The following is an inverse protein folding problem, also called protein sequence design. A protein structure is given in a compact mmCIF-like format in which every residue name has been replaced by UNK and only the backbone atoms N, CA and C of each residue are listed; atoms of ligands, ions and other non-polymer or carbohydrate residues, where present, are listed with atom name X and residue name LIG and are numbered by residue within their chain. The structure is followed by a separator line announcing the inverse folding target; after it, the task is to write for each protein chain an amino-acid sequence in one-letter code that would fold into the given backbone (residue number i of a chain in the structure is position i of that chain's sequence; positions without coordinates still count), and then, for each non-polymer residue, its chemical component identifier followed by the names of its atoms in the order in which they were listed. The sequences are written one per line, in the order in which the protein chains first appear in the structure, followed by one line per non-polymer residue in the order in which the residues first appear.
data_IF_094113949147
#
_entry.id   IF_094113949147
#
_cell.length_a   1.000
_cell.length_b   1.000
_cell.length_c   1.000
_cell.angle_alpha   90.00
_cell.angle_beta   90.00
_cell.angle_gamma   90.00
#
_symmetry.space_group_name_H-M   'P 1'
#
loop_
_entity.id
_entity.type
_entity.pdbx_description
1 polymer ?
#
# COMPACT_ATOMS: atom_id res chain seq x y z
N UNK A 1 -24.56 -9.88 9.57
CA UNK A 1 -24.58 -10.49 11.40
C UNK A 1 -24.20 -9.61 12.56
N UNK A 2 -24.88 -9.71 13.51
CA UNK A 2 -24.61 -8.92 14.50
C UNK A 2 -23.77 -9.84 15.45
N UNK A 3 -21.88 -9.10 15.36
CA UNK A 3 -20.97 -9.92 16.40
C UNK A 3 -20.89 -9.36 17.73
N UNK A 4 -20.93 -10.22 18.62
CA UNK A 4 -20.60 -9.78 20.19
C UNK A 4 -19.10 -10.65 20.08
N UNK A 5 -18.56 -9.62 21.16
CA UNK A 5 -16.95 -10.40 21.91
C UNK A 5 -17.00 -10.07 23.14
N UNK A 6 -17.34 -11.36 24.01
CA UNK A 6 -17.48 -11.57 25.42
C UNK A 6 -16.25 -11.81 26.07
N UNK A 7 -15.92 -11.29 27.03
CA UNK A 7 -14.61 -12.14 27.85
C UNK A 7 -15.15 -13.00 28.84
N UNK A 8 -13.96 -14.44 28.14
CA UNK A 8 -14.71 -16.02 28.97
C UNK A 8 -14.20 -16.21 30.46
N UNK A 9 -14.64 -16.42 30.94
CA UNK A 9 -15.05 -16.47 32.51
C UNK A 9 -14.63 -18.12 32.67
N UNK A 10 -13.72 -18.43 34.01
CA UNK A 10 -13.42 -19.35 34.29
C UNK A 10 -14.24 -20.72 33.68
N UNK A 11 -15.54 -20.41 34.13
CA UNK A 11 -16.76 -21.68 33.73
C UNK A 11 -16.86 -22.07 32.00
N UNK A 12 -15.95 -20.95 31.63
CA UNK A 12 -16.31 -20.92 29.63
C UNK A 12 -15.06 -21.87 29.16
N UNK A 13 -14.18 -22.39 30.32
CA UNK A 13 -12.64 -23.10 29.99
C UNK A 13 -13.04 -24.37 29.13
N UNK A 14 -13.76 -25.31 29.85
CA UNK A 14 -14.08 -26.58 28.74
C UNK A 14 -15.31 -26.01 27.27
N UNK A 15 -15.56 -24.97 27.06
CA UNK A 15 -15.93 -24.53 26.06
C UNK A 15 -15.00 -23.85 25.05
N UNK A 16 -13.77 -23.18 25.55
CA UNK A 16 -12.15 -22.72 24.59
C UNK A 16 -11.56 -24.11 24.54
N UNK A 17 -11.64 -25.23 25.26
CA UNK A 17 -11.47 -26.56 25.03
C UNK A 17 -11.51 -27.04 24.08
N UNK A 18 -12.86 -27.08 23.87
CA UNK A 18 -13.55 -27.86 22.25
C UNK A 18 -13.19 -26.72 21.55
N UNK A 19 -13.11 -25.69 21.13
CA UNK A 19 -12.95 -24.72 19.91
C UNK A 19 -11.66 -25.29 19.66
N UNK A 20 -10.69 -24.91 20.76
CA UNK A 20 -8.95 -24.98 20.51
C UNK A 20 -8.83 -26.62 19.83
N UNK A 21 -9.85 -27.80 19.81
CA UNK A 21 -9.41 -28.62 19.68
C UNK A 21 -9.79 -29.14 17.88
N UNK A 22 -11.10 -28.14 17.88
CA UNK A 22 -11.45 -27.82 16.19
C UNK A 22 -10.90 -27.20 15.60
N UNK A 23 -10.32 -26.03 16.58
CA UNK A 23 -9.09 -25.23 15.60
C UNK A 23 -7.79 -25.91 15.77
N UNK A 24 -7.45 -26.74 16.31
CA UNK A 24 -5.89 -27.29 16.44
C UNK A 24 -6.25 -28.65 14.99
N UNK A 25 -7.18 -28.69 14.74
CA UNK A 25 -7.24 -30.09 13.84
C UNK A 25 -7.30 -29.68 12.50
N UNK A 26 -7.91 -28.02 12.44
CA UNK A 26 -7.97 -27.36 11.18
C UNK A 26 -6.45 -27.03 10.67
N UNK A 27 -5.98 -26.21 11.94
CA UNK A 27 -4.66 -26.07 11.65
C UNK A 27 -3.39 -26.94 11.24
N UNK A 28 -3.45 -28.20 11.84
CA UNK A 28 -2.71 -29.76 11.51
C UNK A 28 -2.73 -29.71 10.17
N UNK A 29 -3.54 -29.55 9.29
CA UNK A 29 -2.99 -29.68 7.86
C UNK A 29 -1.97 -29.00 7.54
N UNK A 30 -1.65 -27.51 7.84
CA UNK A 30 -0.63 -26.71 7.69
C UNK A 30 0.80 -27.40 8.46
N UNK A 31 0.36 -26.84 9.94
CA UNK A 31 1.70 -27.39 10.58
C UNK A 31 2.42 -28.79 11.09
N UNK A 32 1.44 -29.65 10.81
CA UNK A 32 1.32 -30.98 10.45
C UNK A 32 1.56 -31.60 12.03
N UNK A 33 0.86 -31.08 13.27
CA UNK A 33 1.03 -31.66 14.27
C UNK A 33 -0.19 -32.68 14.63
N UNK A 34 0.41 -33.78 15.58
CA UNK A 34 -0.63 -35.08 15.91
C UNK A 34 -1.17 -34.98 16.81
N UNK A 35 -2.47 -35.42 16.90
CA UNK A 35 -3.06 -35.76 18.43
C UNK A 35 -2.26 -37.00 19.26
N UNK A 36 -2.31 -36.56 20.67
CA UNK A 36 -1.92 -37.55 21.65
C UNK A 36 -2.64 -38.92 21.54
N UNK A 37 -2.43 -39.64 22.46
CA UNK A 37 -3.39 -41.17 22.53
C UNK A 37 -4.58 -41.13 23.20
N UNK A 38 -4.95 -39.97 23.28
CA UNK A 38 -6.68 -39.64 23.93
C UNK A 38 -6.99 -39.15 22.61
N UNK A 39 -6.78 -39.02 21.61
CA UNK A 39 -6.91 -38.40 20.08
C UNK A 39 -7.15 -36.97 20.15
N UNK A 40 -6.27 -36.47 21.21
CA UNK A 40 -6.76 -34.54 21.17
C UNK A 40 -5.36 -34.23 21.42
N UNK A 41 -5.43 -32.86 20.53
CA UNK A 41 -3.86 -31.87 20.50
C UNK A 41 -3.97 -31.15 21.53
N UNK A 42 -5.21 -30.66 22.57
CA UNK A 42 -4.48 -29.78 23.69
C UNK A 42 -3.99 -28.58 23.45
N UNK A 43 -4.31 -27.79 24.36
CA UNK A 43 -3.91 -26.60 24.66
C UNK A 43 -3.37 -26.16 26.11
N UNK A 44 -1.68 -26.42 26.22
CA UNK A 44 -1.28 -26.46 27.83
C UNK A 44 -0.94 -24.71 28.35
N UNK A 45 -1.39 -24.26 27.34
CA UNK A 45 -1.30 -22.01 27.83
C UNK A 45 -2.38 -21.97 28.50
N UNK A 46 -3.92 -22.50 27.81
CA UNK A 46 -5.19 -22.39 28.06
C UNK A 46 -5.75 -21.90 29.89
N UNK A 47 -5.22 -22.89 30.44
CA UNK A 47 -4.96 -22.63 32.25
C UNK A 47 -4.61 -21.26 32.50
N UNK A 48 -3.76 -20.48 31.53
CA UNK A 48 -3.00 -19.37 32.21
C UNK A 48 -3.62 -18.16 31.84
N UNK A 49 -4.72 -18.04 31.01
CA UNK A 49 -5.62 -17.29 30.64
C UNK A 49 -6.95 -16.96 31.25
N UNK A 50 -6.54 -17.85 32.52
CA UNK A 50 -7.54 -18.20 33.76
C UNK A 50 -7.02 -17.66 35.62
N UNK A 51 -6.03 -17.00 35.46
CA UNK A 51 -4.87 -16.60 36.42
C UNK A 51 -4.91 -15.65 36.76
N UNK A 52 -5.96 -14.78 36.52
CA UNK A 52 -5.96 -13.23 36.87
C UNK A 52 -4.58 -12.33 36.07
N UNK A 53 -4.41 -12.71 35.37
CA UNK A 53 -3.18 -12.36 34.89
C UNK A 53 -3.29 -11.14 33.67
N UNK A 54 -2.79 -9.49 33.84
CA UNK A 54 -3.05 -8.59 32.77
C UNK A 54 -2.28 -8.95 31.39
N UNK A 55 -1.42 -9.89 31.19
CA UNK A 55 -0.57 -10.16 30.38
C UNK A 55 -1.53 -10.87 28.93
N UNK A 56 -2.63 -11.04 29.37
CA UNK A 56 -3.10 -12.17 28.60
C UNK A 56 -4.75 -12.06 28.72
N UNK A 57 -5.72 -12.31 27.33
CA UNK A 57 -7.15 -12.31 27.62
C UNK A 57 -7.77 -13.74 26.64
N UNK A 58 -8.71 -13.94 27.24
CA UNK A 58 -9.27 -14.86 26.16
C UNK A 58 -11.09 -14.06 26.00
N UNK A 59 -11.49 -14.50 25.05
CA UNK A 59 -12.73 -13.87 24.24
C UNK A 59 -13.42 -14.68 23.79
N UNK A 60 -14.81 -15.50 23.91
CA UNK A 60 -15.85 -15.70 23.03
C UNK A 60 -16.34 -14.65 22.15
N UNK A 61 -16.75 -15.34 20.98
CA UNK A 61 -16.89 -14.59 19.71
C UNK A 61 -18.42 -15.85 19.26
N UNK A 62 -19.32 -14.47 19.31
CA UNK A 62 -20.81 -14.35 18.98
C UNK A 62 -21.09 -14.26 17.70
N UNK A 63 -22.11 -14.89 16.65
CA UNK A 63 -22.57 -14.11 15.72
C UNK A 63 -24.08 -14.24 15.84
N UNK A 64 -25.25 -13.37 16.11
CA UNK A 64 -26.31 -13.38 16.60
C UNK A 64 -26.24 -13.94 17.87
N UNK A 65 -27.12 -15.28 18.58
CA UNK A 65 -27.00 -15.53 19.90
C UNK A 65 -25.93 -17.00 19.64
N UNK A 66 -25.40 -17.09 18.45
CA UNK A 66 -24.78 -18.59 18.31
C UNK A 66 -23.12 -18.20 18.42
N UNK A 67 -22.77 -19.22 19.56
CA UNK A 67 -21.39 -19.26 19.53
C UNK A 67 -20.57 -19.70 18.47
N UNK A 68 -19.76 -18.42 17.71
CA UNK A 68 -19.02 -18.75 15.88
C UNK A 68 -17.25 -19.22 16.36
N UNK A 69 -17.17 -18.85 17.78
CA UNK A 69 -15.64 -18.22 17.82
C UNK A 69 -14.44 -18.50 19.02
N UNK A 70 -13.62 -17.97 18.89
CA UNK A 70 -13.09 -17.63 20.14
C UNK A 70 -11.85 -16.63 19.67
N UNK A 71 -10.84 -16.03 20.46
CA UNK A 71 -9.68 -15.00 20.43
C UNK A 71 -9.11 -14.92 21.72
N UNK A 72 -8.14 -15.81 21.85
CA UNK A 72 -7.01 -15.42 22.55
C UNK A 72 -5.84 -14.64 22.52
N UNK A 73 -5.48 -13.82 23.03
CA UNK A 73 -4.70 -12.65 22.55
C UNK A 73 -3.44 -12.29 23.87
N UNK A 74 -2.29 -11.93 24.04
CA UNK A 74 -1.46 -12.14 25.08
C UNK A 74 -0.43 -10.90 24.53
N UNK A 75 1.24 -11.02 25.50
CA UNK A 75 1.91 -10.02 25.36
C UNK A 75 3.07 -10.56 25.15
N UNK A 76 3.20 -11.73 24.43
CA UNK A 76 4.37 -12.72 23.89
C UNK A 76 4.84 -12.12 22.52
N UNK A 77 5.95 -11.69 22.57
CA UNK A 77 6.53 -11.28 20.98
C UNK A 77 6.53 -12.51 20.30
N UNK A 78 6.02 -12.25 18.92
CA UNK A 78 6.50 -13.31 17.96
C UNK A 78 7.43 -13.13 17.37
N UNK A 79 8.28 -11.54 17.23
CA UNK A 79 9.29 -11.41 16.51
C UNK A 79 10.12 -10.16 17.48
N UNK A 80 11.29 -9.62 16.91
CA UNK A 80 11.87 -8.56 17.15
C UNK A 80 11.34 -7.10 17.04
N UNK A 81 10.84 -7.33 17.39
CA UNK A 81 9.80 -5.89 17.40
C UNK A 81 9.19 -5.34 18.85
N UNK A 82 9.25 -4.21 19.23
CA UNK A 82 7.98 -3.78 20.41
C UNK A 82 6.78 -4.35 20.29
N UNK A 83 5.97 -4.64 21.49
CA UNK A 83 4.95 -5.02 21.35
C UNK A 83 4.19 -4.62 22.34
N UNK A 84 2.98 -4.57 22.72
CA UNK A 84 1.53 -4.41 23.48
C UNK A 84 1.04 -5.29 23.56
N UNK A 85 0.32 -6.02 22.57
CA UNK A 85 -0.25 -7.38 22.48
C UNK A 85 -0.28 -8.18 21.32
N UNK A 86 -0.62 -9.25 21.18
CA UNK A 86 -0.18 -10.40 20.21
C UNK A 86 -1.55 -10.76 19.99
N UNK A 87 -1.80 -11.60 18.57
CA UNK A 87 -3.25 -12.71 18.66
C UNK A 87 -2.09 -14.26 18.93
N UNK A 88 -2.47 -14.63 20.01
CA UNK A 88 -1.92 -16.33 19.75
C UNK A 88 -3.01 -17.15 19.34
N UNK A 89 -4.22 -16.33 19.15
CA UNK A 89 -5.34 -18.22 18.68
C UNK A 89 -6.13 -17.29 18.45
N UNK A 90 -6.99 -17.56 16.69
CA UNK A 90 -7.90 -16.93 16.92
C UNK A 90 -8.54 -18.23 15.93
N UNK A 91 -9.82 -18.06 16.10
CA UNK A 91 -11.12 -18.96 15.33
C UNK A 91 -12.65 -18.50 14.73
N UNK A 92 -12.92 -18.33 13.84
CA UNK A 92 -14.44 -18.55 13.61
C UNK A 92 -14.81 -19.41 12.57
N UNK A 93 -15.41 -20.12 13.30
CA UNK A 93 -16.20 -21.38 12.39
C UNK A 93 -16.75 -21.58 10.93
N UNK A 94 -16.76 -22.59 10.24
CA UNK A 94 -16.92 -22.11 8.92
C UNK A 94 -18.38 -21.73 8.41
N UNK A 95 -19.29 -22.28 9.44
CA UNK A 95 -20.68 -21.41 9.00
C UNK A 95 -20.83 -20.04 9.33
N UNK A 96 -19.55 -19.28 10.21
CA UNK A 96 -19.99 -17.88 10.31
C UNK A 96 -18.91 -17.38 9.18
N UNK A 97 -17.26 -18.29 8.75
CA UNK A 97 -16.96 -17.27 7.88
C UNK A 97 -17.09 -16.81 6.52
N UNK A 98 -16.70 -15.59 6.27
CA UNK A 98 -17.25 -14.47 4.75
C UNK A 98 -18.41 -13.65 5.36
N UNK A 99 -19.17 -13.26 6.30
CA UNK A 99 -20.01 -12.72 7.20
C UNK A 99 -19.21 -11.67 7.74
N UNK A 100 -18.24 -11.48 7.73
CA UNK A 100 -17.81 -10.42 8.46
C UNK A 100 -17.50 -10.46 10.19
N UNK A 101 -17.84 -11.32 10.30
CA UNK A 101 -17.71 -12.06 12.00
C UNK A 101 -16.24 -12.01 12.61
N UNK A 102 -15.44 -12.11 12.19
CA UNK A 102 -14.05 -12.03 12.49
C UNK A 102 -13.95 -10.65 11.97
N UNK A 103 -14.09 -9.89 11.31
CA UNK A 103 -13.02 -8.33 11.46
C UNK A 103 -14.08 -7.39 12.49
N UNK A 104 -15.30 -8.09 13.02
CA UNK A 104 -16.47 -7.33 13.48
C UNK A 104 -15.94 -7.87 15.03
N UNK A 105 -15.18 -8.95 14.94
CA UNK A 105 -14.21 -9.46 16.31
C UNK A 105 -13.17 -8.69 16.93
N UNK A 106 -12.08 -8.82 15.83
CA UNK A 106 -11.49 -8.02 16.14
C UNK A 106 -11.26 -6.54 15.77
N UNK A 107 -12.22 -5.71 15.30
CA UNK A 107 -12.43 -4.64 15.92
C UNK A 107 -13.18 -4.50 17.32
N UNK A 108 -13.43 -5.59 18.04
CA UNK A 108 -13.95 -4.76 19.22
C UNK A 108 -13.03 -5.27 20.27
N UNK A 109 -11.96 -6.43 19.52
CA UNK A 109 -10.40 -6.49 20.87
C UNK A 109 -9.81 -5.45 20.92
N UNK A 110 -9.55 -4.65 19.05
CA UNK A 110 -8.57 -3.35 19.40
C UNK A 110 -9.20 -2.35 19.84
N UNK A 111 -10.76 -2.01 20.22
CA UNK A 111 -11.46 -1.33 20.92
C UNK A 111 -10.51 -1.27 22.51
N UNK A 112 -10.80 -2.69 22.84
CA UNK A 112 -10.54 -2.80 24.00
C UNK A 112 -8.82 -2.60 24.55
N UNK A 113 -8.14 -3.01 23.15
CA UNK A 113 -6.86 -3.48 23.42
C UNK A 113 -6.28 -2.48 22.45
N UNK A 114 -5.59 -1.15 22.51
CA UNK A 114 -4.99 0.17 21.52
C UNK A 114 -3.55 -0.35 22.06
N UNK A 115 -2.57 -0.29 21.14
CA UNK A 115 -1.00 0.00 21.15
C UNK A 115 -0.75 -1.04 20.21
N UNK A 116 0.62 -1.13 20.41
CA UNK A 116 1.03 -2.43 19.14
C UNK A 116 1.12 -3.63 18.99
N UNK A 117 0.51 -4.16 18.24
CA UNK A 117 -0.10 -5.38 17.66
C UNK A 117 1.23 -5.91 17.24
N UNK A 118 1.03 -7.45 17.33
CA UNK A 118 2.07 -8.02 16.57
C UNK A 118 0.83 -9.63 16.18
N UNK A 119 0.86 -10.17 15.35
CA UNK A 119 0.00 -10.89 14.33
C UNK A 119 0.76 -12.00 13.45
N UNK A 120 1.00 -12.79 14.29
CA UNK A 120 1.86 -14.43 13.49
C UNK A 120 0.58 -15.39 12.71
N UNK A 121 1.28 -15.70 11.42
CA UNK A 121 0.13 -16.82 10.96
C UNK A 121 0.93 -17.63 10.09
N UNK A 122 0.85 -18.56 9.17
CA UNK A 122 1.32 -19.69 8.79
C UNK A 122 1.43 -19.17 7.37
N UNK A 123 2.40 -19.37 6.43
CA UNK A 123 2.59 -18.99 5.12
C UNK A 123 1.67 -19.58 4.27
N UNK A 124 1.45 -20.63 4.65
CA UNK A 124 0.66 -22.05 3.43
C UNK A 124 -0.95 -21.77 3.97
N UNK A 125 -1.29 -20.99 5.05
CA UNK A 125 -2.45 -20.71 5.14
C UNK A 125 -2.99 -19.40 4.45
N UNK A 126 -3.57 -19.47 3.05
CA UNK A 126 -3.75 -18.41 2.38
C UNK A 126 -4.90 -17.70 3.15
N UNK A 127 -5.91 -18.39 3.51
CA UNK A 127 -7.20 -17.73 3.71
C UNK A 127 -6.97 -16.82 4.78
N UNK A 128 -6.02 -17.40 6.41
CA UNK A 128 -5.55 -16.58 7.40
C UNK A 128 -4.73 -15.80 6.91
N UNK A 129 -3.78 -15.85 5.74
CA UNK A 129 -2.62 -14.86 5.44
C UNK A 129 -3.70 -13.26 4.83
N UNK A 130 -4.58 -14.00 3.62
CA UNK A 130 -4.93 -12.92 3.63
C UNK A 130 -6.33 -11.66 4.29
N UNK A 131 -6.78 -13.05 5.23
CA UNK A 131 -7.45 -12.02 6.46
C UNK A 131 -6.98 -11.22 7.40
N UNK A 132 -5.77 -11.74 7.81
CA UNK A 132 -4.77 -10.80 8.84
C UNK A 132 -4.62 -9.21 8.18
N UNK A 133 -4.03 -9.61 7.11
CA UNK A 133 -2.92 -8.87 5.80
C UNK A 133 -4.36 -7.51 6.07
N UNK A 134 -5.87 -8.10 5.59
CA UNK A 134 -6.79 -6.96 5.89
C UNK A 134 -7.21 -6.40 6.68
N UNK A 135 -7.09 -7.30 7.58
CA UNK A 135 -7.35 -6.57 9.46
C UNK A 135 -6.14 -5.49 10.13
N UNK A 136 -5.20 -5.59 9.35
CA UNK A 136 -3.89 -4.72 10.05
C UNK A 136 -3.87 -3.91 9.36
N UNK A 137 -3.75 -3.84 7.46
CA UNK A 137 -3.84 -2.78 6.70
C UNK A 137 -5.37 -1.41 6.95
N UNK A 138 -6.61 -2.14 7.72
CA UNK A 138 -7.96 -1.34 7.87
C UNK A 138 -7.66 -0.73 9.59
N UNK A 139 -6.82 -1.11 10.56
CA UNK A 139 -7.10 -0.88 11.60
C UNK A 139 -5.35 -0.22 12.31
N UNK A 140 -4.37 -0.22 10.95
CA UNK A 140 -2.65 0.21 11.65
C UNK A 140 -2.73 1.77 11.47
N UNK A 141 -2.64 2.56 12.80
CA UNK A 141 -2.02 3.51 12.75
C UNK A 141 -0.65 3.89 11.88
N UNK A 142 -0.64 4.29 10.56
CA UNK A 142 0.22 3.72 10.02
C UNK A 142 0.70 3.02 9.09
N UNK A 143 1.95 2.51 8.94
CA UNK A 143 2.10 1.50 7.96
C UNK A 143 2.58 0.40 8.89
N UNK A 144 2.23 -0.99 8.10
CA UNK A 144 2.39 -2.40 8.55
C UNK A 144 3.37 -2.94 8.42
N UNK A 145 4.34 -3.56 9.10
CA UNK A 145 5.86 -3.95 9.05
C UNK A 145 5.21 -5.84 8.80
N UNK A 146 5.71 -6.36 7.88
CA UNK A 146 5.44 -7.62 7.38
C UNK A 146 7.16 -8.24 7.67
N UNK A 147 7.33 -8.92 8.90
CA UNK A 147 8.41 -9.63 9.06
C UNK A 147 8.50 -11.27 8.84
N UNK A 148 9.66 -11.94 9.05
CA UNK A 148 9.80 -13.82 9.38
C UNK A 148 9.62 -13.32 11.33
N UNK A 149 8.87 -14.44 11.93
CA UNK A 149 8.69 -14.73 13.27
C UNK A 149 10.28 -15.07 13.83
N UNK A 150 10.52 -14.70 15.10
CA UNK A 150 11.22 -15.11 15.78
C UNK A 150 11.79 -16.77 15.76
N UNK A 151 10.93 -17.56 15.88
CA UNK A 151 10.53 -18.96 15.65
C UNK A 151 9.86 -19.45 13.66
N UNK A 152 10.22 -20.84 14.13
CA UNK A 152 9.36 -21.18 12.86
C UNK A 152 8.41 -21.89 12.57
N UNK A 153 7.17 -22.24 11.75
CA UNK A 153 6.33 -23.11 11.95
C UNK A 153 6.52 -24.39 12.55
N UNK A 154 5.84 -25.50 13.11
CA UNK A 154 6.14 -26.88 13.78
C UNK A 154 6.56 -27.44 12.51
N UNK A 155 6.26 -27.02 10.82
CA UNK A 155 6.37 -27.18 9.80
C UNK A 155 7.80 -27.85 9.48
N UNK A 156 8.50 -25.91 10.01
CA UNK A 156 9.84 -25.75 9.59
C UNK A 156 9.39 -24.61 8.26
N UNK A 157 8.10 -23.93 7.98
CA UNK A 157 7.98 -22.95 7.24
C UNK A 157 8.13 -21.86 8.16
N UNK A 158 9.18 -20.71 7.55
CA UNK A 158 9.38 -19.63 8.22
C UNK A 158 7.68 -19.01 8.64
N UNK A 159 7.50 -18.46 9.99
CA UNK A 159 6.26 -17.67 10.28
C UNK A 159 6.17 -16.50 9.86
N UNK A 160 4.99 -15.89 9.21
CA UNK A 160 4.71 -14.83 9.26
C UNK A 160 4.46 -13.71 10.19
N UNK A 161 5.00 -12.42 10.44
CA UNK A 161 4.39 -11.78 11.36
C UNK A 161 3.69 -10.60 11.01
N UNK A 162 2.56 -9.75 11.64
CA UNK A 162 2.21 -8.58 10.93
C UNK A 162 2.55 -7.82 12.07
N UNK A 163 3.31 -6.49 11.57
CA UNK A 163 3.42 -5.61 13.19
C UNK A 163 2.73 -3.98 13.05
N UNK A 164 2.13 -3.84 14.00
CA UNK A 164 0.81 -2.09 13.58
C UNK A 164 1.24 -1.88 14.68
N UNK A 165 0.61 -0.69 14.95
CA UNK A 165 -0.06 0.04 16.03
C UNK A 165 -1.25 0.11 15.88
N UNK A 166 -2.29 0.35 16.96
CA UNK A 166 -4.15 0.39 16.67
C UNK A 166 -3.86 1.77 17.76
N UNK A 167 -4.62 2.62 17.29
CA UNK A 167 -4.42 4.18 18.10
C UNK A 167 -6.04 3.62 19.06
N UNK A 168 -5.94 4.23 20.09
CA UNK A 168 -6.66 4.33 21.59
C UNK A 168 -8.37 5.03 21.20
N UNK A 169 -8.12 5.31 19.97
CA UNK A 169 -9.73 5.32 19.17
C UNK A 169 -9.78 4.80 18.12
N UNK A 170 -9.95 3.95 17.87
CA UNK A 170 -9.86 3.49 16.47
C UNK A 170 -10.57 4.52 15.33
N UNK A 171 -9.65 5.48 14.94
CA UNK A 171 -10.81 5.93 13.59
C UNK A 171 -9.40 5.29 12.08
N UNK A 172 -10.06 4.53 12.13
CA UNK A 172 -9.26 3.85 10.60
C UNK A 172 -8.52 5.06 9.71
N UNK A 173 -7.54 4.78 9.98
CA UNK A 173 -6.62 5.65 8.63
C UNK A 173 -7.50 5.14 7.45
N UNK A 174 -7.52 6.15 6.90
CA UNK A 174 -8.20 5.90 5.41
C UNK A 174 -7.20 5.32 4.36
N UNK A 175 -5.78 6.08 4.78
CA UNK A 175 -4.59 5.66 4.12
C UNK A 175 -4.02 4.33 4.80
N UNK A 176 -3.78 3.61 4.33
CA UNK A 176 -3.19 2.01 4.28
C UNK A 176 -1.70 2.15 4.55
N UNK A 177 -0.93 1.68 5.23
CA UNK A 177 0.56 1.63 4.51
C UNK A 177 1.24 0.19 4.62
N UNK A 178 1.57 -0.09 3.67
CA UNK A 178 2.32 -1.71 3.55
C UNK A 178 4.09 -1.61 3.11
N UNK A 179 4.89 -1.92 4.09
CA UNK A 179 6.12 -1.68 3.73
C UNK A 179 6.53 -3.44 3.94
N UNK A 180 6.91 -3.97 2.51
CA UNK A 180 7.36 -5.21 2.68
C UNK A 180 8.90 -5.58 2.37
N UNK A 181 9.53 -4.53 2.76
CA UNK A 181 10.98 -4.40 2.48
C UNK A 181 11.63 -5.84 3.38
N UNK A 182 11.05 -6.49 4.84
CA UNK A 182 11.55 -7.41 5.14
C UNK A 182 11.46 -8.35 4.58
N UNK A 183 10.44 -8.80 3.73
CA UNK A 183 10.55 -9.82 3.28
C UNK A 183 11.25 -10.46 1.20
N UNK A 184 12.20 -8.74 1.07
CA UNK A 184 12.61 -8.94 0.32
C UNK A 184 13.51 -10.10 -0.08
N UNK A 185 13.99 -10.40 0.84
CA UNK A 185 15.34 -11.77 0.59
C UNK A 185 14.71 -12.85 -0.09
N UNK A 186 13.33 -13.27 0.67
CA UNK A 186 12.54 -13.99 -0.35
C UNK A 186 12.23 -14.10 -1.66
N UNK A 187 12.60 -12.96 -2.31
CA UNK A 187 12.88 -13.40 -3.43
C UNK A 187 13.82 -13.29 -4.08
N UNK A 188 14.97 -13.89 -3.72
CA UNK A 188 15.94 -14.57 -3.85
C UNK A 188 16.84 -16.26 -3.42
N UNK A 189 17.55 -17.05 -4.81
CA UNK A 189 17.58 -18.06 -4.27
C UNK A 189 19.66 -17.54 -4.98
N UNK A 190 20.56 -18.08 -3.59
CA UNK A 190 21.78 -18.21 -3.76
C UNK A 190 22.34 -16.87 -4.59
N UNK A 191 21.85 -16.41 -3.96
CA UNK A 191 22.27 -14.27 -3.97
C UNK A 191 21.74 -13.85 -5.72
N UNK A 192 21.25 -14.67 -6.56
CA UNK A 192 20.29 -14.58 -7.18
C UNK A 192 18.97 -14.05 -7.39
N UNK A 193 18.34 -13.03 -8.21
CA UNK A 193 17.10 -13.24 -8.53
C UNK A 193 16.11 -14.21 -9.03
N UNK A 194 14.78 -14.40 -8.41
CA UNK A 194 14.53 -15.58 -8.83
C UNK A 194 12.72 -15.15 -8.85
N UNK A 195 12.85 -15.20 -10.20
CA UNK A 195 11.13 -14.73 -11.02
C UNK A 195 10.09 -15.53 -9.99
N UNK A 196 10.08 -16.80 -9.91
CA UNK A 196 9.25 -17.90 -9.18
C UNK A 196 9.33 -17.22 -7.68
N UNK A 197 10.56 -17.48 -6.62
CA UNK A 197 10.32 -16.67 -5.49
C UNK A 197 9.80 -15.43 -5.29
N UNK A 198 9.90 -14.62 -6.17
CA UNK A 198 9.49 -13.05 -5.83
C UNK A 198 8.12 -13.04 -6.08
N UNK A 199 7.27 -14.23 -7.27
CA UNK A 199 5.98 -14.01 -7.08
C UNK A 199 5.46 -14.73 -6.42
N UNK A 200 5.85 -15.57 -5.47
CA UNK A 200 5.11 -16.18 -4.41
C UNK A 200 5.66 -15.13 -3.05
N UNK A 201 6.63 -14.21 -2.70
CA UNK A 201 7.08 -13.42 -1.90
C UNK A 201 5.62 -12.22 -2.36
N UNK A 202 5.70 -11.94 -3.13
CA UNK A 202 4.92 -10.87 -3.59
C UNK A 202 3.48 -10.90 -3.07
N UNK A 203 3.22 -12.14 -3.67
CA UNK A 203 1.40 -13.12 -3.64
C UNK A 203 0.97 -13.20 -1.83
N UNK A 204 2.11 -13.11 -1.49
CA UNK A 204 2.26 -13.59 0.30
C UNK A 204 1.79 -12.29 1.23
N UNK A 205 2.20 -11.09 0.48
CA UNK A 205 1.99 -9.83 0.97
C UNK A 205 1.15 -8.88 0.23
N UNK A 206 0.94 -9.30 -0.81
CA UNK A 206 0.22 -8.41 -1.64
C UNK A 206 -0.86 -9.23 -2.49
N UNK A 207 -1.70 -10.14 -2.27
CA UNK A 207 -2.52 -10.90 -3.39
C UNK A 207 -3.17 -10.39 -4.61
N UNK A 208 -2.31 -10.87 -5.71
CA UNK A 208 -2.71 -10.50 -7.19
C UNK A 208 -1.49 -9.26 -7.52
N UNK A 209 -0.58 -8.70 -7.39
CA UNK A 209 0.23 -7.60 -6.85
C UNK A 209 1.36 -8.06 -7.87
N UNK A 210 1.34 -9.52 -7.57
CA UNK A 210 2.17 -10.09 -8.86
C UNK A 210 2.51 -10.32 -10.62
N UNK A 211 0.56 -10.35 -10.37
CA UNK A 211 -0.25 -10.67 -11.58
C UNK A 211 0.22 -9.39 -12.73
N UNK A 212 -0.27 -8.20 -11.81
CA UNK A 212 -0.47 -7.27 -12.25
C UNK A 212 1.05 -6.42 -12.60
N UNK A 213 2.28 -6.64 -12.05
CA UNK A 213 3.63 -6.33 -11.91
C UNK A 213 3.87 -7.08 -13.56
N UNK A 214 3.85 -8.45 -13.84
CA UNK A 214 4.00 -8.68 -14.63
C UNK A 214 3.54 -8.72 -16.16
N UNK A 215 1.56 -7.90 -16.01
CA UNK A 215 1.66 -7.93 -17.17
C UNK A 215 2.07 -6.81 -17.64
N UNK A 216 2.35 -5.57 -16.79
CA UNK A 216 2.54 -4.35 -17.54
C UNK A 216 4.50 -4.36 -17.54
N UNK A 217 5.10 -5.43 -16.56
CA UNK A 217 6.70 -5.66 -17.55
C UNK A 217 6.70 -6.57 -18.51
N UNK A 218 5.77 -7.15 -19.41
CA UNK A 218 5.33 -7.85 -20.46
C UNK A 218 5.47 -6.46 -21.28
N UNK A 219 4.39 -5.81 -21.24
CA UNK A 219 4.25 -4.57 -22.32
C UNK A 219 5.45 -3.82 -22.58
N UNK A 220 6.24 -3.48 -21.10
CA UNK A 220 7.71 -3.27 -21.28
C UNK A 220 8.23 -3.60 -22.45
N UNK A 221 8.73 -4.99 -22.01
CA UNK A 221 9.23 -5.76 -23.22
C UNK A 221 9.03 -5.55 -24.48
N UNK A 222 7.41 -5.45 -24.41
CA UNK A 222 7.08 -5.36 -26.06
C UNK A 222 7.34 -4.22 -26.28
N UNK A 223 7.48 -2.77 -25.61
CA UNK A 223 8.01 -2.09 -26.20
C UNK A 223 9.53 -1.56 -26.01
N UNK A 224 10.45 -2.78 -26.09
CA UNK A 224 11.36 -2.87 -26.31
C UNK A 224 12.48 -3.01 -25.43
N UNK A 225 12.11 -2.98 -23.64
CA UNK A 225 12.74 -3.37 -22.85
C UNK A 225 13.43 -4.43 -22.33
N UNK A 226 14.66 -5.10 -21.87
CA UNK A 226 15.14 -6.31 -22.62
C UNK A 226 15.31 -6.82 -20.70
N UNK A 227 14.62 -7.46 -20.57
CA UNK A 227 14.76 -8.16 -19.31
C UNK A 227 15.88 -8.60 -18.59
N UNK A 228 17.06 -9.25 -19.49
CA UNK A 228 18.33 -10.04 -18.96
C UNK A 228 19.42 -8.50 -18.84
N UNK A 229 18.85 -6.96 -20.10
CA UNK A 229 19.98 -6.18 -20.00
C UNK A 229 19.66 -5.19 -18.94
N UNK A 230 18.31 -5.02 -19.10
CA UNK A 230 17.84 -3.67 -18.32
C UNK A 230 17.24 -3.51 -17.05
N UNK A 231 16.51 -4.68 -16.87
CA UNK A 231 15.64 -5.04 -15.29
C UNK A 231 16.18 -6.19 -14.62
N UNK A 232 16.90 -7.22 -15.07
CA UNK A 232 17.27 -8.53 -13.99
C UNK A 232 18.86 -8.30 -13.66
N UNK A 233 19.92 -7.15 -14.10
CA UNK A 233 20.96 -6.29 -13.34
C UNK A 233 20.73 -5.66 -11.97
N UNK A 234 19.63 -4.93 -12.11
CA UNK A 234 19.01 -3.68 -11.12
C UNK A 234 18.50 -5.32 -10.09
N UNK A 235 17.83 -5.55 -10.62
CA UNK A 235 17.15 -6.54 -9.28
C UNK A 235 17.93 -7.32 -8.56
N UNK A 236 19.24 -8.17 -9.38
CA UNK A 236 20.58 -8.28 -8.79
C UNK A 236 21.29 -7.66 -8.02
N UNK A 237 21.15 -6.38 -7.81
CA UNK A 237 22.12 -5.70 -7.10
C UNK A 237 20.99 -5.33 -6.11
N UNK A 238 20.07 -5.37 -5.50
CA UNK A 238 19.05 -4.57 -4.49
C UNK A 238 19.54 -5.59 -3.15
N UNK A 239 19.92 -7.03 -3.18
CA UNK A 239 20.75 -7.16 -1.80
C UNK A 239 21.58 -6.59 -1.38
N UNK A 240 21.42 -5.69 -0.02
CA UNK A 240 22.45 -5.27 0.46
C UNK A 240 22.82 -3.90 -0.39
N UNK A 241 21.95 -3.03 -1.32
CA UNK A 241 22.36 -2.12 -1.33
C UNK A 241 22.03 -0.88 -0.81
N UNK A 242 23.00 0.14 -0.22
CA UNK A 242 22.46 1.07 0.69
C UNK A 242 21.51 1.84 0.36
N UNK A 243 21.05 2.39 -1.00
CA UNK A 243 20.07 3.55 -1.08
C UNK A 243 18.75 2.63 -1.24
N UNK A 244 18.66 1.29 -1.04
CA UNK A 244 17.80 0.69 -0.62
C UNK A 244 16.99 0.67 0.62
N UNK A 245 18.61 0.40 1.33
CA UNK A 245 17.90 0.67 2.99
C UNK A 245 17.68 2.44 3.38
N UNK A 246 18.41 3.35 2.35
CA UNK A 246 17.73 4.53 3.01
C UNK A 246 16.62 5.08 2.31
N UNK A 247 15.81 4.28 1.23
CA UNK A 247 14.60 4.78 0.61
C UNK A 247 13.75 3.87 1.36
N UNK A 248 13.44 2.71 2.12
CA UNK A 248 12.99 2.37 3.55
C UNK A 248 12.64 3.25 4.27
N UNK A 249 13.75 3.91 4.73
CA UNK A 249 13.69 4.71 5.88
C UNK A 249 12.82 6.37 5.71
N UNK A 250 13.11 6.92 4.00
CA UNK A 250 12.53 7.65 3.40
C UNK A 250 11.20 7.43 3.67
N UNK A 251 10.72 6.34 3.24
CA UNK A 251 9.42 6.37 3.24
C UNK A 251 8.59 5.95 4.17
N UNK A 252 9.31 5.49 5.18
CA UNK A 252 8.19 5.11 6.66
C UNK A 252 8.36 6.69 7.01
N UNK A 253 9.31 7.80 7.09
CA UNK A 253 9.42 8.64 8.08
C UNK A 253 8.60 9.90 6.85
N UNK A 254 8.00 9.37 5.71
CA UNK A 254 7.39 10.98 4.77
C UNK A 254 5.78 10.34 4.92
N UNK A 255 5.78 9.03 4.85
CA UNK A 255 4.40 8.43 5.69
C UNK A 255 3.58 8.72 6.62
N UNK A 256 4.62 8.93 7.98
CA UNK A 256 4.19 9.44 8.83
C UNK A 256 3.36 10.50 9.05
N UNK A 257 2.28 10.32 9.52
CA UNK A 257 0.61 10.50 9.84
C UNK A 257 0.35 11.30 8.44
N UNK A 258 0.69 10.27 7.39
CA UNK A 258 -0.12 10.89 6.02
C UNK A 258 -1.37 11.12 5.70
N UNK A 259 -2.37 10.30 6.55
CA UNK A 259 -3.66 10.64 6.30
C UNK A 259 -3.83 11.53 7.03
N UNK A 260 -3.34 12.43 7.97
CA UNK A 260 -3.74 13.40 8.49
C UNK A 260 -3.73 14.82 7.83
N UNK A 261 -1.99 14.61 7.90
CA UNK A 261 -1.73 16.26 7.15
C UNK A 261 -2.24 16.03 5.63
N UNK A 262 -2.91 15.27 4.75
CA UNK A 262 -3.76 15.26 3.45
C UNK A 262 -5.16 16.18 4.25
N UNK A 263 -5.97 15.19 5.28
CA UNK A 263 -7.08 16.20 5.85
C UNK A 263 -7.00 17.19 6.47
N UNK A 264 -5.57 17.55 6.63
CA UNK A 264 -5.56 19.08 7.56
C UNK A 264 -5.45 20.19 6.27
N UNK A 265 -4.66 19.31 4.97
CA UNK A 265 -4.95 20.55 3.73
C UNK A 265 -5.99 20.55 3.17
N UNK A 266 -6.68 19.69 2.61
CA UNK A 266 -7.93 19.03 2.08
C UNK A 266 -9.26 18.92 2.29
N UNK A 267 -9.46 19.17 3.77
CA UNK A 267 -10.57 18.36 4.47
C UNK A 267 -10.97 17.37 4.63
N UNK A 268 -10.13 16.10 3.82
CA UNK A 268 -10.77 14.95 3.18
C UNK A 268 -9.79 14.28 3.00
N UNK A 269 -9.10 12.44 3.27
CA UNK A 269 -8.61 11.93 2.71
C UNK A 269 -9.01 10.86 1.85
N UNK A 270 -8.20 10.14 0.58
CA UNK A 270 -8.51 9.42 -0.04
C UNK A 270 -8.73 7.85 0.56
N UNK A 271 -9.19 7.13 0.63
CA UNK A 271 -9.10 5.17 0.88
C UNK A 271 -7.95 4.79 0.01
N UNK A 272 -7.25 4.83 0.10
CA UNK A 272 -6.05 4.47 -0.48
C UNK A 272 -5.40 3.15 0.55
N UNK A 273 -4.75 2.55 -0.36
CA UNK A 273 -3.19 1.49 0.23
C UNK A 273 -2.06 2.03 -0.83
N UNK A 274 -0.77 2.29 0.46
CA UNK A 274 0.30 2.76 -0.30
C UNK A 274 1.85 1.70 0.19
N UNK A 275 1.85 1.26 -1.25
CA UNK A 275 2.87 0.00 -1.00
C UNK A 275 4.02 0.02 -1.38
N UNK A 276 4.69 -0.59 -0.40
CA UNK A 276 6.51 -0.35 -0.83
C UNK A 276 7.04 -1.51 -0.96
N UNK A 277 7.30 -2.00 -2.15
CA UNK A 277 7.77 -3.42 -2.60
C UNK A 277 8.93 -3.84 -3.72
N UNK A 278 9.32 -4.69 -3.76
CA UNK A 278 10.09 -5.43 -5.05
C UNK A 278 9.88 -5.52 -6.19
N UNK A 279 9.59 -4.52 -7.15
CA UNK A 279 8.80 -4.89 -8.39
C UNK A 279 9.66 -5.45 -9.24
N UNK A 280 9.17 -5.20 -10.64
CA UNK A 280 10.03 -5.95 -11.70
C UNK A 280 10.81 -4.66 -13.01
N UNK A 281 11.14 -3.70 -12.21
CA UNK A 281 11.43 -2.63 -12.89
C UNK A 281 10.19 -2.19 -13.83
N UNK A 282 8.84 -1.87 -13.23
CA UNK A 282 7.71 -1.09 -13.41
C UNK A 282 7.54 0.08 -13.43
N UNK A 283 7.37 1.42 -12.44
CA UNK A 283 7.93 2.55 -12.23
C UNK A 283 8.01 2.96 -10.85
N UNK A 284 8.79 3.82 -10.84
CA UNK A 284 9.22 4.45 -9.02
C UNK A 284 8.06 4.23 -8.34
N UNK A 285 6.71 4.94 -8.88
CA UNK A 285 5.30 4.99 -8.30
C UNK A 285 3.93 4.69 -9.24
N UNK A 286 3.45 4.36 -8.86
CA UNK A 286 2.14 3.54 -9.90
C UNK A 286 1.11 3.62 -9.32
N UNK A 287 -0.34 5.07 -9.12
CA UNK A 287 -1.55 4.80 -9.11
C UNK A 287 -2.27 3.77 -9.58
N UNK A 288 -3.03 2.57 -9.01
CA UNK A 288 -3.80 1.49 -9.82
C UNK A 288 -5.28 1.33 -8.60
N UNK A 289 -6.10 0.17 -9.34
CA UNK A 289 -6.33 -0.54 -8.45
C UNK A 289 -6.38 -1.93 -8.05
N UNK A 290 -5.88 -2.60 -7.11
CA UNK A 290 -5.94 -3.78 -6.58
C UNK A 290 -6.73 -4.60 -5.89
N UNK A 291 -7.54 -5.30 -6.20
CA UNK A 291 -8.77 -6.36 -5.58
C UNK A 291 -9.61 -5.06 -5.25
N UNK A 292 -10.05 -4.46 -5.90
CA UNK A 292 -11.68 -3.41 -6.03
C UNK A 292 -11.10 -2.19 -4.64
N UNK A 293 -9.75 -2.34 -4.35
CA UNK A 293 -9.15 -1.04 -3.96
C UNK A 293 -8.23 0.11 -4.64
N UNK A 294 -8.08 1.41 -4.71
CA UNK A 294 -6.96 2.27 -5.11
C UNK A 294 -5.85 1.80 -4.18
N UNK A 295 -4.83 1.54 -5.01
CA UNK A 295 -3.84 1.24 -4.55
C UNK A 295 -2.62 1.94 -5.26
N UNK A 296 -1.62 2.67 -4.55
CA UNK A 296 -0.12 3.24 -4.97
C UNK A 296 1.06 1.98 -4.97
N UNK A 297 1.23 1.54 -5.65
CA UNK A 297 2.85 0.60 -5.91
C UNK A 297 3.92 1.59 -5.89
N UNK A 298 5.38 1.31 -4.96
CA UNK A 298 6.25 1.89 -5.13
C UNK A 298 7.08 0.77 -5.00
N UNK A 299 7.74 0.71 -6.51
CA UNK A 299 9.19 -0.29 -6.67
C UNK A 299 10.60 0.22 -6.39
N UNK A 300 10.57 -0.24 -5.35
CA UNK A 300 12.04 0.32 -4.46
C UNK A 300 13.10 -0.21 -5.49
N UNK A 301 13.22 -1.07 -6.64
CA UNK A 301 14.48 -1.16 -7.28
C UNK A 301 14.42 -0.06 -8.15
N UNK A 302 13.32 0.69 -8.85
CA UNK A 302 13.45 1.84 -9.28
C UNK A 302 13.33 3.08 -9.07
N UNK A 303 13.00 3.30 -7.81
CA UNK A 303 13.29 4.30 -6.93
C UNK A 303 15.02 4.54 -6.48
N UNK A 304 16.08 3.09 -6.53
CA UNK A 304 17.30 3.07 -6.64
C UNK A 304 17.96 3.93 -7.67
N UNK A 305 17.30 3.01 -8.65
CA UNK A 305 17.87 3.29 -10.23
C UNK A 305 17.93 4.82 -10.64
N UNK A 306 16.65 5.44 -10.07
CA UNK A 306 16.29 6.80 -10.46
C UNK A 306 17.24 7.42 -9.60
N UNK A 307 17.88 6.94 -8.88
CA UNK A 307 18.37 8.30 -7.35
C UNK A 307 17.70 8.61 -6.26
N UNK A 308 16.11 8.10 -6.20
CA UNK A 308 15.12 8.79 -5.24
C UNK A 308 14.69 7.76 -3.88
N UNK A 309 15.67 8.16 -3.33
CA UNK A 309 16.13 7.39 -2.70
C UNK A 309 15.94 8.46 -0.92
N UNK A 310 16.11 9.76 -1.38
CA UNK A 310 16.13 11.06 -0.49
C UNK A 310 14.67 10.91 0.56
N UNK A 311 14.13 11.62 1.63
CA UNK A 311 13.39 12.01 2.17
C UNK A 311 12.39 13.11 0.95
N UNK A 312 12.96 14.23 0.57
CA UNK A 312 12.26 14.82 -0.51
C UNK A 312 11.80 14.39 -1.77
N UNK A 313 12.48 13.82 -2.45
CA UNK A 313 12.35 12.59 -3.74
C UNK A 313 11.17 11.29 -3.41
N UNK A 314 11.35 10.55 -2.17
CA UNK A 314 10.61 9.60 -1.73
C UNK A 314 8.96 10.48 -1.31
N UNK A 315 8.75 11.90 -0.87
CA UNK A 315 7.58 12.58 -0.86
C UNK A 315 7.13 13.06 -1.75
N UNK A 316 7.63 13.60 -2.10
CA UNK A 316 7.02 13.63 -3.36
C UNK A 316 6.17 12.77 -4.53
N UNK A 317 7.02 11.85 -4.77
CA UNK A 317 6.70 10.40 -5.06
C UNK A 317 5.64 10.05 -5.24
N UNK A 318 5.33 9.50 -3.27
CA UNK A 318 4.37 9.15 -2.53
C UNK A 318 3.44 10.28 -2.98
N UNK A 319 3.32 11.24 -2.61
CA UNK A 319 1.90 12.19 -2.67
C UNK A 319 1.41 12.84 -4.19
N UNK A 320 2.80 12.47 -5.21
CA UNK A 320 2.32 12.87 -6.74
C UNK A 320 1.01 11.87 -7.20
N UNK A 321 1.98 10.31 -6.43
CA UNK A 321 0.42 8.95 -6.86
C UNK A 321 -1.09 9.05 -5.90
N UNK A 322 -0.65 9.83 -5.13
CA UNK A 322 -1.66 10.02 -3.95
C UNK A 322 -2.36 10.74 -4.87
N UNK A 323 -1.84 11.72 -5.07
CA UNK A 323 -2.97 12.88 -5.87
C UNK A 323 -3.91 12.43 -7.12
N UNK A 324 -3.43 11.42 -8.29
CA UNK A 324 -3.72 10.67 -8.43
C UNK A 324 -4.97 9.98 -8.38
N UNK A 325 -4.80 9.30 -6.88
CA UNK A 325 -5.76 8.24 -6.25
C UNK A 325 -7.14 9.58 -5.88
N UNK A 326 -6.42 10.78 -5.09
CA UNK A 326 -7.58 11.79 -4.67
C UNK A 326 -8.37 12.50 -5.69
N UNK A 327 -7.74 12.58 -7.12
CA UNK A 327 -8.46 13.06 -8.13
C UNK A 327 -9.44 11.85 -8.47
N UNK A 328 -9.12 10.90 -8.95
CA UNK A 328 -9.76 9.46 -8.93
C UNK A 328 -11.04 9.68 -8.29
N UNK A 329 -11.05 9.71 -6.76
CA UNK A 329 -12.11 9.67 -5.78
C UNK A 329 -13.09 10.88 -5.96
N UNK A 330 -12.70 11.92 -5.99
CA UNK A 330 -13.16 13.51 -5.41
C UNK A 330 -13.66 14.17 -6.64
N UNK A 331 -12.82 13.94 -8.17
CA UNK A 331 -12.78 14.64 -9.43
C UNK A 331 -13.60 14.24 -9.74
N UNK A 332 -14.12 14.41 -11.43
CA UNK A 332 -15.38 14.04 -12.70
C UNK A 332 -14.20 12.87 -12.94
N UNK A 333 -14.60 12.00 -13.52
CA UNK A 333 -13.93 11.18 -14.32
C UNK A 333 -13.61 11.72 -15.64
N UNK A 334 -12.88 11.86 -16.36
CA UNK A 334 -12.71 11.67 -17.65
C UNK A 334 -12.90 10.57 -18.38
N UNK A 335 -13.68 10.65 -19.76
CA UNK A 335 -13.76 10.13 -20.68
C UNK A 335 -12.96 10.71 -22.35
N UNK A 336 -11.78 11.09 -22.61
CA UNK A 336 -11.54 12.03 -23.72
C UNK A 336 -11.51 11.16 -25.08
N UNK A 337 -11.97 11.26 -25.93
CA UNK A 337 -11.54 11.50 -27.30
C UNK A 337 -10.20 11.02 -27.40
N UNK A 338 -9.99 10.57 -29.03
CA UNK A 338 -8.46 10.19 -29.26
C UNK A 338 -7.23 11.20 -28.96
N UNK A 339 -8.31 12.32 -29.81
CA UNK A 339 -7.49 14.13 -29.88
C UNK A 339 -7.39 14.52 -28.39
N UNK A 340 -7.96 14.16 -27.49
CA UNK A 340 -8.10 15.12 -25.87
C UNK A 340 -7.24 14.23 -24.93
N UNK A 341 -6.78 13.02 -25.35
CA UNK A 341 -5.88 12.28 -24.30
C UNK A 341 -4.79 12.92 -23.66
N UNK A 342 -3.76 13.62 -24.23
CA UNK A 342 -2.69 14.32 -23.84
C UNK A 342 -3.44 15.68 -22.94
N UNK A 343 -4.50 16.35 -23.37
CA UNK A 343 -4.70 17.40 -22.76
C UNK A 343 -5.68 16.47 -21.21
N UNK A 344 -6.10 15.36 -21.33
CA UNK A 344 -6.39 14.71 -20.07
C UNK A 344 -5.17 14.04 -19.15
N UNK A 345 -4.23 13.71 -19.97
CA UNK A 345 -3.35 13.26 -19.48
C UNK A 345 -2.45 14.67 -18.49
N UNK A 346 -1.91 15.80 -19.11
CA UNK A 346 -1.81 16.86 -18.74
C UNK A 346 -2.85 17.38 -17.37
N UNK A 347 -3.91 17.84 -17.62
CA UNK A 347 -4.68 18.11 -16.66
C UNK A 347 -4.62 17.01 -15.09
N UNK A 348 -4.57 15.75 -15.33
CA UNK A 348 -4.22 14.81 -14.27
C UNK A 348 -3.18 14.49 -14.22
N UNK A 349 -2.22 15.44 -14.76
CA UNK A 349 -0.37 15.07 -14.20
C UNK A 349 -0.29 16.40 -13.22
N UNK A 350 -1.08 17.58 -13.67
CA UNK A 350 -1.00 19.09 -13.24
C UNK A 350 -1.82 19.08 -11.64
N UNK A 351 -2.75 18.14 -11.67
CA UNK A 351 -3.60 17.52 -10.71
C UNK A 351 -2.28 17.10 -9.63
N UNK A 352 -2.39 16.54 -9.66
CA UNK A 352 -0.82 15.53 -9.03
C UNK A 352 0.42 15.98 -8.21
N UNK A 353 0.92 17.03 -9.48
CA UNK A 353 1.34 18.05 -9.08
C UNK A 353 1.10 19.63 -8.14
N UNK A 354 0.07 19.66 -7.95
CA UNK A 354 -0.73 20.42 -7.35
C UNK A 354 -0.51 19.85 -6.07
N UNK A 355 -1.65 19.03 -5.85
CA UNK A 355 -1.89 18.23 -4.86
C UNK A 355 -0.13 18.14 -4.32
N UNK A 356 0.59 17.40 -4.21
CA UNK A 356 1.99 17.67 -4.24
C UNK A 356 2.70 18.55 -3.34
N UNK A 357 2.02 19.84 -4.12
CA UNK A 357 3.20 21.35 -3.96
C UNK A 357 2.31 21.62 -2.30
N UNK A 358 0.68 21.24 -2.85
CA UNK A 358 -0.14 21.57 -1.46
C UNK A 358 0.37 21.16 0.16
N UNK A 359 1.18 20.10 -0.22
CA UNK A 359 1.59 19.16 1.00
C UNK A 359 2.50 19.23 1.37
N UNK A 360 3.33 19.91 0.31
CA UNK A 360 4.97 20.11 0.86
C UNK A 360 4.96 21.92 1.08
N UNK A 361 3.89 22.59 0.86
CA UNK A 361 3.62 23.82 1.00
C UNK A 361 4.73 24.72 0.25
N UNK A 362 5.10 24.20 -0.76
CA UNK A 362 5.77 25.32 -1.51
C UNK A 362 5.20 25.05 -3.12
N UNK A 363 4.51 26.36 -3.48
CA UNK A 363 3.97 25.59 -5.38
C UNK A 363 4.98 26.01 -6.15
N UNK A 364 6.40 25.94 -6.11
CA UNK A 364 7.26 25.74 -6.86
C UNK A 364 8.38 24.44 -6.43
N UNK A 365 7.87 23.73 -5.96
CA UNK A 365 8.11 22.47 -5.64
C UNK A 365 8.02 21.51 -7.12
N UNK A 366 8.98 20.59 -7.01
CA UNK A 366 8.83 19.79 -8.44
C UNK A 366 9.79 18.69 -8.13
N UNK A 367 9.27 17.18 -8.03
CA UNK A 367 10.61 16.17 -7.58
C UNK A 367 10.65 15.49 -8.65
N UNK A 368 10.79 16.28 -9.65
CA UNK A 368 11.60 15.73 -10.78
C UNK A 368 12.61 16.86 -10.98
N UNK A 369 12.53 17.89 -10.47
CA UNK A 369 13.61 19.18 -10.40
C UNK A 369 15.07 18.91 -10.55
N UNK A 370 15.96 17.99 -11.40
CA UNK A 370 17.37 18.20 -11.13
C UNK A 370 18.37 18.97 -12.24
N UNK A 371 19.44 19.34 -12.12
CA UNK A 371 20.05 20.19 -13.37
C UNK A 371 19.40 21.94 -14.00
N UNK A 372 18.82 22.54 -13.10
CA UNK A 372 18.44 22.97 -13.66
C UNK A 372 16.81 23.47 -14.16
N UNK A 373 16.22 22.12 -14.39
CA UNK A 373 15.13 21.77 -15.08
C UNK A 373 13.95 22.79 -14.79
N UNK A 374 13.36 22.97 -13.88
CA UNK A 374 12.28 24.09 -13.31
C UNK A 374 12.47 25.47 -13.90
N UNK A 375 14.02 26.07 -13.46
CA UNK A 375 14.61 27.31 -14.10
C UNK A 375 13.72 26.99 -15.50
N UNK A 376 15.04 26.10 -16.51
CA UNK A 376 14.13 25.74 -17.46
C UNK A 376 13.12 25.69 -18.13
N UNK A 377 12.20 25.17 -17.97
CA UNK A 377 11.12 24.94 -17.46
C UNK A 377 9.74 26.46 -17.29
N UNK A 378 10.17 27.21 -16.34
CA UNK A 378 10.20 28.42 -16.43
C UNK A 378 10.49 29.56 -17.54
N UNK A 379 11.51 29.17 -17.93
CA UNK A 379 11.99 30.61 -19.13
C UNK A 379 11.12 30.16 -20.55
N UNK A 380 11.24 28.86 -20.53
CA UNK A 380 10.35 28.01 -21.62
C UNK A 380 9.02 27.85 -21.76
N UNK A 381 8.24 28.37 -20.76
CA UNK A 381 6.55 28.00 -20.27
C UNK A 381 5.64 28.43 -21.45
N UNK A 382 5.94 29.36 -22.36
CA UNK A 382 5.17 30.05 -23.47
C UNK A 382 4.96 29.11 -24.41
N UNK A 383 6.78 28.74 -24.86
CA UNK A 383 7.26 28.15 -26.21
C UNK A 383 6.17 26.15 -25.84
N UNK A 384 6.80 26.11 -24.47
CA UNK A 384 5.94 24.54 -24.13
C UNK A 384 4.48 24.19 -24.18
N UNK A 385 3.89 25.32 -23.60
CA UNK A 385 2.22 25.98 -24.00
C UNK A 385 2.06 26.12 -25.43
N UNK A 386 2.13 26.82 -26.28
CA UNK A 386 2.05 26.96 -27.73
C UNK A 386 2.43 25.84 -28.55
N UNK A 387 3.32 25.43 -28.38
CA UNK A 387 3.92 23.70 -28.86
C UNK A 387 2.63 22.57 -28.61
N UNK A 388 2.53 21.98 -27.29
CA UNK A 388 1.55 21.54 -26.83
C UNK A 388 0.23 22.00 -27.38
N UNK A 389 -0.29 23.03 -27.50
CA UNK A 389 -1.89 23.41 -27.91
C UNK A 389 -1.53 22.71 -29.59
N UNK A 390 -0.85 22.75 -30.66
CA UNK A 390 -0.92 23.19 -31.48
C UNK A 390 -0.51 21.62 -31.78
N UNK A 391 -0.15 20.42 -31.36
CA UNK A 391 0.06 18.91 -31.24
C UNK A 391 -0.29 18.23 -30.68
N UNK A 392 -0.41 18.35 -29.33
CA UNK A 392 -1.70 17.76 -28.83
C UNK A 392 -2.50 16.64 -29.25
N UNK A 393 -3.22 16.84 -29.75
CA UNK A 393 -4.17 16.37 -30.59
C UNK A 393 -4.08 15.11 -31.86
N UNK A 394 -2.68 15.49 -32.33
CA UNK A 394 -2.12 14.36 -33.16
C UNK A 394 -1.58 13.25 -32.81
N UNK A 395 -0.84 13.76 -31.48
CA UNK A 395 0.33 12.78 -31.19
C UNK A 395 -0.48 12.00 -30.18
N UNK A 396 0.33 10.47 -30.32
CA UNK A 396 -0.12 9.46 -29.16
C UNK A 396 1.28 9.44 -28.14
N UNK A 397 0.79 8.00 -27.68
CA UNK A 397 1.76 7.69 -26.69
C UNK A 397 3.55 7.79 -27.01
N UNK A 398 3.50 6.65 -28.09
CA UNK A 398 4.97 6.69 -29.05
C UNK A 398 6.00 7.77 -29.54
N UNK A 399 4.73 8.43 -29.95
CA UNK A 399 5.04 10.15 -30.72
C UNK A 399 5.03 11.41 -30.07
N UNK A 400 4.51 11.73 -28.91
CA UNK A 400 4.50 12.93 -28.25
C UNK A 400 6.00 12.78 -27.35
N UNK A 401 5.98 13.94 -26.51
CA UNK A 401 7.74 14.67 -26.08
C UNK A 401 7.00 15.07 -24.92
N UNK A 402 6.44 15.21 -23.92
CA UNK A 402 6.26 15.46 -22.67
C UNK A 402 6.10 14.86 -21.52
N UNK A 403 5.82 13.66 -21.47
CA UNK A 403 5.82 12.72 -20.27
C UNK A 403 6.37 11.63 -20.40
N UNK A 404 7.37 11.48 -19.76
CA UNK A 404 7.98 10.35 -19.41
C UNK A 404 9.70 10.64 -19.62
N UNK A 405 10.72 9.56 -19.03
CA UNK A 405 11.82 9.99 -19.11
C UNK A 405 13.08 9.46 -20.35
N UNK A 406 11.89 8.75 -21.52
CA UNK A 406 12.53 8.31 -22.52
C UNK A 406 12.00 9.67 -23.65
N UNK A 407 11.34 10.14 -23.22
CA UNK A 407 11.23 11.52 -24.75
C UNK A 407 11.57 12.84 -24.04
N UNK A 408 12.19 13.64 -24.86
CA UNK A 408 11.92 15.04 -24.26
C UNK A 408 11.41 16.24 -25.20
N UNK A 409 11.01 17.06 -24.73
CA UNK A 409 10.64 18.42 -25.48
C UNK A 409 12.32 19.21 -25.26
N UNK A 410 12.93 20.03 -26.62
CA UNK A 410 14.03 20.10 -26.66
C UNK A 410 15.33 19.81 -25.73
N UNK A 411 15.07 18.47 -25.63
CA UNK A 411 16.51 18.17 -24.44
C UNK A 411 16.11 17.76 -22.88
N UNK A 412 14.61 18.22 -23.00
CA UNK A 412 14.45 18.40 -21.12
C UNK A 412 13.39 17.45 -21.31
N UNK A 413 13.20 16.18 -20.32
CA UNK A 413 12.38 15.41 -20.14
C UNK A 413 11.06 16.14 -19.38
N UNK A 414 9.95 15.49 -19.12
CA UNK A 414 8.64 15.59 -18.18
C UNK A 414 7.86 17.18 -18.25
N UNK A 415 8.39 17.92 -19.35
CA UNK A 415 8.30 19.43 -19.45
C UNK A 415 6.57 19.40 -19.33
N UNK A 416 5.90 18.32 -19.45
CA UNK A 416 4.28 17.92 -19.26
C UNK A 416 3.64 18.63 -18.14
N UNK A 417 4.76 17.63 -16.59
CA UNK A 417 4.65 18.04 -15.36
C UNK A 417 4.37 18.98 -14.82
N UNK A 418 5.63 20.45 -15.08
CA UNK A 418 6.22 21.48 -15.14
C UNK A 418 4.50 22.29 -16.05
N UNK A 419 3.92 22.08 -17.36
CA UNK A 419 2.99 22.59 -18.54
C UNK A 419 1.85 22.66 -17.05
N UNK A 420 1.66 21.56 -16.69
CA UNK A 420 0.30 20.71 -16.49
C UNK A 420 -0.32 21.15 -14.57
N UNK A 421 1.19 21.23 -14.20
CA UNK A 421 0.96 22.12 -12.99
C UNK A 421 1.07 23.57 -12.66
N UNK A 422 1.58 24.26 -13.91
CA UNK A 422 0.83 25.36 -13.98
C UNK A 422 -0.38 26.20 -14.55
N UNK A 423 -0.86 25.33 -15.66
CA UNK A 423 -2.13 25.45 -15.78
C UNK A 423 -2.92 25.28 -14.97
N UNK A 424 -3.28 23.83 -14.13
CA UNK A 424 -3.96 24.13 -12.80
C UNK A 424 -3.65 25.04 -11.93
N UNK A 425 -2.68 25.97 -11.49
CA UNK A 425 -2.42 27.25 -10.68
C UNK A 425 -3.34 28.55 -11.10
N UNK A 426 -3.18 28.15 -12.55
CA UNK A 426 -3.92 28.95 -13.43
C UNK A 426 -5.18 28.87 -13.32
N UNK A 427 -5.97 27.78 -13.25
CA UNK A 427 -7.62 27.58 -12.65
C UNK A 427 -7.76 28.12 -11.24
N UNK A 428 -6.29 27.65 -10.68
CA UNK A 428 -7.06 28.54 -8.89
C UNK A 428 -7.16 29.55 -8.39
N UNK A 429 -6.40 30.17 -9.54
CA UNK A 429 -6.51 32.05 -9.32
C UNK A 429 -8.02 32.02 -9.39
N UNK A 430 -8.83 31.53 -9.51
CA UNK A 430 -10.28 31.81 -9.86
C UNK A 430 -11.23 30.21 -9.28
N UNK A 431 -10.71 29.39 -8.64
CA UNK A 431 -11.08 28.27 -8.02
C UNK A 431 -10.67 28.08 -7.10
N UNK A 432 -11.20 27.03 -6.11
CA UNK A 432 -10.81 26.15 -5.61
C UNK A 432 -10.20 25.07 -6.23
N UNK A 433 -9.55 23.82 -5.53
CA UNK A 433 -8.69 23.05 -5.71
C UNK A 433 -9.74 21.71 -6.33
N UNK A 434 -10.65 21.73 -5.42
CA UNK A 434 -12.45 21.10 -5.35
C UNK A 434 -13.50 21.07 -6.55
N UNK A 435 -12.64 22.60 -6.57
CA UNK A 435 -13.64 23.02 -8.40
C UNK A 435 -12.87 22.73 -9.34
N UNK A 436 -11.82 22.91 -9.26
CA UNK A 436 -10.83 22.12 -10.48
C UNK A 436 -10.97 20.89 -10.98
N UNK A 437 -10.56 19.96 -9.51
CA UNK A 437 -10.92 18.72 -9.84
C UNK A 437 -12.36 18.44 -10.41
N UNK A 438 -13.32 18.87 -10.79
CA UNK A 438 -14.58 18.55 -11.09
C UNK A 438 -15.00 19.44 -12.38
N UNK A 439 -13.72 19.97 -12.96
CA UNK A 439 -14.06 20.29 -14.46
C UNK A 439 -14.70 19.51 -14.99
N UNK A 440 -15.59 19.57 -16.18
CA UNK A 440 -15.93 18.31 -17.01
C UNK A 440 -14.70 18.72 -18.34
N UNK A 441 -14.25 18.13 -19.26
CA UNK A 441 -13.22 18.14 -19.99
C UNK A 441 -13.47 19.12 -21.24
N UNK A 442 -14.54 19.66 -21.54
CA UNK A 442 -15.21 20.82 -22.47
C UNK A 442 -14.77 22.20 -22.11
N UNK A 443 -14.79 22.19 -20.76
CA UNK A 443 -14.20 23.35 -19.90
C UNK A 443 -12.81 23.42 -19.95
N UNK A 444 -11.83 22.00 -19.54
CA UNK A 444 -10.71 22.10 -19.06
C UNK A 444 -10.22 22.67 -20.66
N UNK A 445 -10.78 22.02 -22.12
CA UNK A 445 -9.76 22.61 -23.01
C UNK A 445 -10.20 24.28 -23.22
N UNK A 446 -11.62 24.71 -22.98
CA UNK A 446 -11.25 26.42 -23.07
C UNK A 446 -10.60 27.02 -22.15
N UNK A 447 -10.55 26.05 -20.89
CA UNK A 447 -9.49 27.40 -19.88
C UNK A 447 -7.96 27.13 -20.47
N UNK A 448 -7.56 25.95 -21.16
CA UNK A 448 -6.37 25.51 -21.44
C UNK A 448 -5.97 26.34 -22.51
N UNK A 449 -6.62 27.09 -23.52
CA UNK A 449 -6.55 27.83 -24.45
C UNK A 449 -6.87 29.36 -24.18
N UNK A 450 -7.67 29.23 -23.08
CA UNK A 450 -7.40 31.09 -22.34
C UNK A 450 -6.12 31.05 -21.75
N UNK A 451 -5.42 30.14 -21.08
CA UNK A 451 -4.34 30.17 -20.46
C UNK A 451 -3.14 29.98 -21.58
N UNK A 452 -3.28 29.41 -22.69
CA UNK A 452 -2.47 29.34 -23.59
C UNK A 452 -2.15 31.11 -24.14
N UNK A 453 -3.33 32.14 -24.08
CA UNK A 453 -3.38 33.18 -24.54
C UNK A 453 -3.21 34.43 -23.75
N UNK A 454 -2.69 33.96 -22.50
CA UNK A 454 -2.18 34.59 -21.46
C UNK A 454 -1.01 34.17 -21.24
N UNK A 455 -0.12 33.72 -21.75
CA UNK A 455 1.17 33.61 -21.95
C UNK A 455 2.00 34.29 -22.83
#
# INVERSE_FOLDING_TARGET
MQTKLLPAASSDRQRLENLLEKYNYEFSQYDKTHFDADGLFGYEWLPTYFEGRDDRAAYLIYAEESLAGFALINRIAECDRPLDWAVAEFFVAYSFRRNGVGSAAMEQVFVRHSGRWQIKYHSKNLPSAAFWNGIARHYAAGFVETLFGAEDCADGTPATVLCFSVPAKAQSSRIRLLDTSACWGAAYADGAFSLPRWRSYLDSCLPGAAALCLADAQQSQAAGIRWEHDILPVLNAMPGHPDAAQAVRSFRRVTERLDERIRLAFGKSPDAEVVLMLGLGNGAGWATTLNGKPTVLLGIEKIVELHWCSEDDMNGLVLHELGHVYAAQFGTSLSPSREQRLLAQLFSEGIAMVFEQELVGNPDYFHQNVNGWTTWCHEHLSAIAHCFAAEAARLTRETQRYFGDWVSFEGYPDAGYYLGARFVRFLMEKMTFDEVLRLPLSQIQQSFDAFCASL
#
